data_IF_181918412105
#
_entry.id   IF_181918412105
#
_cell.length_a   1.000
_cell.length_b   1.000
_cell.length_c   1.000
_cell.angle_alpha   90.00
_cell.angle_beta   90.00
_cell.angle_gamma   90.00
#
_symmetry.space_group_name_H-M   'P 1'
#
loop_
_entity.id
_entity.type
_entity.pdbx_description
1 polymer ?
#
# COMPACT_ATOMS: atom_id res chain seq x y z
N UNK A 1 -23.59 21.14 -11.19
CA UNK A 1 -22.06 20.90 -10.96
C UNK A 1 -21.71 20.45 -9.34
N UNK A 2 -22.03 19.20 -9.55
CA UNK A 2 -21.74 18.88 -7.64
C UNK A 2 -20.02 18.79 -7.50
N UNK A 3 -20.59 19.87 -6.40
CA UNK A 3 -18.92 20.70 -5.43
C UNK A 3 -18.62 19.34 -5.48
N UNK A 4 -18.58 18.42 -4.64
CA UNK A 4 -18.62 16.91 -3.93
C UNK A 4 -17.72 16.17 -5.13
N UNK A 5 -18.20 15.82 -6.38
CA UNK A 5 -17.27 15.53 -7.34
C UNK A 5 -15.58 15.38 -7.14
N UNK A 6 -15.45 16.88 -7.62
CA UNK A 6 -13.88 17.12 -7.75
C UNK A 6 -13.08 16.79 -6.84
N UNK A 7 -13.69 17.26 -5.26
CA UNK A 7 -13.37 17.23 -3.95
C UNK A 7 -12.80 15.35 -3.67
N UNK A 8 -13.64 14.60 -4.23
CA UNK A 8 -13.95 13.05 -3.62
C UNK A 8 -12.91 12.40 -4.74
N UNK A 9 -12.82 13.29 -5.87
CA UNK A 9 -12.35 12.58 -7.18
C UNK A 9 -10.24 12.92 -6.59
N UNK A 10 -9.94 14.42 -6.40
CA UNK A 10 -9.06 14.47 -5.86
C UNK A 10 -8.17 14.30 -4.41
N UNK A 11 -9.14 13.27 -3.29
CA UNK A 11 -9.05 12.65 -1.92
C UNK A 11 -8.78 11.46 -1.97
N UNK A 12 -9.41 10.78 -3.49
CA UNK A 12 -9.10 9.85 -4.20
C UNK A 12 -7.71 9.12 -5.19
N UNK A 13 -7.27 10.35 -5.78
CA UNK A 13 -6.16 10.03 -6.43
C UNK A 13 -5.38 10.22 -5.23
N UNK A 14 -5.51 11.23 -4.75
CA UNK A 14 -4.23 11.61 -3.37
C UNK A 14 -3.61 10.66 -2.26
N UNK A 15 -5.03 9.95 -1.80
CA UNK A 15 -4.95 8.43 -1.72
C UNK A 15 -4.18 7.42 -1.33
N UNK A 16 -4.21 7.19 -3.54
CA UNK A 16 -3.12 6.21 -3.95
C UNK A 16 -1.52 6.52 -3.99
N UNK A 17 -1.46 8.35 -3.95
CA UNK A 17 -0.55 8.53 -3.97
C UNK A 17 0.23 7.84 -2.33
N UNK A 18 -0.29 8.45 -1.19
CA UNK A 18 0.13 8.67 -0.03
C UNK A 18 0.29 6.52 0.54
N UNK A 19 -0.43 5.63 -0.77
CA UNK A 19 -0.23 4.21 -0.09
C UNK A 19 0.41 4.10 -0.80
N UNK A 20 0.97 4.20 -2.07
CA UNK A 20 2.22 3.69 -2.98
C UNK A 20 3.49 4.64 -2.51
N UNK A 21 3.55 5.83 -2.77
CA UNK A 21 4.59 6.54 -3.01
C UNK A 21 5.71 6.25 -1.64
N UNK A 22 5.37 6.13 -0.48
CA UNK A 22 5.96 5.90 0.79
C UNK A 22 7.09 4.95 0.35
N UNK A 23 6.39 4.05 -0.14
CA UNK A 23 7.38 2.40 0.13
C UNK A 23 8.62 2.94 -0.80
N UNK A 24 8.58 3.38 -2.08
CA UNK A 24 9.89 3.62 -2.57
C UNK A 24 11.01 4.20 -1.64
N UNK A 25 10.45 4.71 -0.64
CA UNK A 25 11.81 5.54 0.01
C UNK A 25 12.21 4.44 0.99
N UNK A 26 11.64 3.56 1.25
CA UNK A 26 11.89 2.44 2.15
C UNK A 26 12.91 1.27 1.94
N UNK A 27 12.93 0.88 -0.02
CA UNK A 27 13.75 0.91 -0.74
C UNK A 27 15.28 0.64 -0.11
N UNK A 28 15.85 1.71 -0.26
CA UNK A 28 17.51 1.99 0.54
C UNK A 28 17.47 1.59 2.00
N UNK A 29 16.51 2.10 2.72
CA UNK A 29 16.42 1.47 3.75
C UNK A 29 17.06 0.06 4.66
N UNK A 30 16.24 -0.87 3.71
CA UNK A 30 16.72 -2.51 3.58
C UNK A 30 17.89 -2.29 3.70
N UNK A 31 18.90 -1.88 2.97
CA UNK A 31 20.10 -1.88 2.82
C UNK A 31 21.01 -1.88 4.40
N UNK A 32 20.22 -0.76 4.87
CA UNK A 32 21.05 -0.25 6.30
C UNK A 32 21.10 -1.40 7.02
N UNK A 33 19.45 -1.74 7.18
CA UNK A 33 18.94 -3.08 8.17
C UNK A 33 19.90 -4.54 7.68
N UNK A 34 20.53 -4.49 6.26
CA UNK A 34 20.73 -5.77 6.28
C UNK A 34 22.49 -5.99 6.72
N UNK A 35 22.85 -4.22 6.70
CA UNK A 35 24.41 -4.24 7.42
C UNK A 35 24.34 -4.21 8.78
N UNK A 36 23.36 -4.54 9.51
CA UNK A 36 23.65 -4.72 10.88
C UNK A 36 24.22 -3.25 11.81
N UNK A 37 23.79 -2.03 11.32
CA UNK A 37 24.24 -0.79 12.23
C UNK A 37 22.99 -0.56 13.40
N UNK A 38 23.53 -1.39 14.75
CA UNK A 38 22.38 -1.45 15.93
C UNK A 38 21.97 -0.02 16.49
N UNK A 39 23.19 1.07 16.12
CA UNK A 39 23.08 2.60 16.46
C UNK A 39 21.44 3.16 15.91
N UNK A 40 21.30 3.06 14.61
CA UNK A 40 20.28 3.75 13.94
C UNK A 40 19.31 2.70 13.79
N UNK A 41 19.20 1.24 13.78
CA UNK A 41 18.28 0.28 13.87
C UNK A 41 16.89 0.91 13.83
N UNK A 42 16.51 0.84 15.39
CA UNK A 42 14.98 1.58 16.05
C UNK A 42 14.59 2.61 14.92
N UNK A 43 15.63 3.21 14.55
CA UNK A 43 15.23 4.63 13.70
C UNK A 43 14.64 4.23 12.20
N UNK A 44 15.68 3.47 11.93
CA UNK A 44 14.61 2.68 10.69
C UNK A 44 13.51 2.31 10.89
N UNK A 45 13.63 1.27 11.83
CA UNK A 45 12.29 0.51 11.81
C UNK A 45 10.88 1.24 12.32
N UNK A 46 11.25 2.50 13.07
CA UNK A 46 9.90 3.47 13.09
C UNK A 46 9.72 4.42 11.60
N UNK A 47 10.62 4.32 10.89
CA UNK A 47 10.04 5.22 9.60
C UNK A 47 9.06 3.76 8.95
N UNK A 48 10.23 2.65 8.48
CA UNK A 48 8.64 1.63 8.64
C UNK A 48 7.69 1.75 8.52
N UNK A 49 7.80 1.48 10.36
CA UNK A 49 6.37 1.55 11.08
C UNK A 49 5.30 2.57 10.46
N UNK A 50 5.99 4.05 10.40
CA UNK A 50 5.02 4.97 9.90
C UNK A 50 4.40 4.97 8.74
N UNK A 51 5.57 4.50 8.01
CA UNK A 51 5.12 4.49 6.16
C UNK A 51 3.66 3.38 6.11
N UNK A 52 4.31 2.18 6.73
CA UNK A 52 3.14 1.17 6.67
C UNK A 52 2.01 1.58 7.39
N UNK A 53 1.85 2.22 8.26
CA UNK A 53 1.05 2.82 9.29
C UNK A 53 0.01 4.24 8.70
N UNK A 54 0.55 4.82 7.38
CA UNK A 54 0.54 5.99 6.84
C UNK A 54 -0.49 5.20 5.56
N UNK A 55 0.38 4.52 4.72
CA UNK A 55 -0.40 3.59 3.99
C UNK A 55 -1.45 2.66 3.99
N UNK A 56 -1.60 2.08 5.18
CA UNK A 56 -2.87 1.66 5.92
C UNK A 56 -4.05 2.19 5.44
N UNK A 57 -3.39 3.59 6.15
CA UNK A 57 -4.77 4.78 6.79
C UNK A 57 -5.08 5.51 5.25
N UNK A 58 -3.95 5.71 4.66
CA UNK A 58 -4.75 6.23 2.93
C UNK A 58 -4.99 5.03 2.28
N UNK A 59 -4.85 3.72 2.20
CA UNK A 59 -5.72 2.77 1.66
C UNK A 59 -6.96 2.41 2.62
N UNK A 60 -7.33 2.84 3.18
CA UNK A 60 -9.01 3.10 3.86
C UNK A 60 -9.58 4.26 3.01
N UNK A 61 -8.85 5.21 3.24
CA UNK A 61 -9.83 6.64 2.19
C UNK A 61 -9.24 6.16 0.92
N UNK A 62 -8.97 5.51 0.33
CA UNK A 62 -8.96 5.01 -0.82
C UNK A 62 -10.05 4.35 -1.45
N UNK A 63 -10.02 2.97 -0.32
CA UNK A 63 -11.36 1.94 -0.54
C UNK A 63 -13.13 3.25 -0.35
N UNK A 64 -13.19 4.35 0.61
CA UNK A 64 -13.87 5.26 0.77
C UNK A 64 -14.43 5.98 -0.15
N UNK A 65 -13.30 6.66 -0.66
CA UNK A 65 -13.52 7.47 -1.41
C UNK A 65 -13.74 6.71 -3.01
N UNK A 66 -13.04 5.64 -3.21
CA UNK A 66 -13.95 4.96 -4.37
C UNK A 66 -15.18 4.37 -4.45
N UNK A 67 -15.88 3.52 -3.63
CA UNK A 67 -16.99 3.64 -3.55
C UNK A 67 -17.94 5.16 -3.29
N UNK A 68 -17.75 5.57 -2.34
CA UNK A 68 -18.13 7.17 -3.31
C UNK A 68 -18.38 7.73 -4.54
N UNK A 69 -16.92 7.56 -5.36
CA UNK A 69 -16.70 7.91 -7.00
C UNK A 69 -18.11 7.27 -7.20
N UNK A 70 -18.44 6.21 -7.38
CA UNK A 70 -18.99 4.73 -7.66
C UNK A 70 -20.38 5.46 -7.95
N UNK A 71 -20.73 5.74 -6.53
CA UNK A 71 -22.15 6.38 -6.24
C UNK A 71 -22.48 7.53 -6.11
N UNK A 72 -21.48 8.35 -6.78
CA UNK A 72 -22.13 9.68 -7.47
C UNK A 72 -21.74 9.91 -8.74
N UNK A 73 -21.10 8.02 -9.63
CA UNK A 73 -20.71 9.09 -11.14
C UNK A 73 -22.40 7.74 -11.52
N UNK A 74 -22.71 6.89 -10.63
CA UNK A 74 -23.73 6.35 -10.74
C UNK A 74 -22.94 4.81 -11.92
N UNK A 75 -21.56 4.68 -11.90
CA UNK A 75 -21.17 3.42 -12.46
C UNK A 75 -22.08 2.11 -11.99
N UNK A 76 -22.08 0.94 -12.80
CA UNK A 76 -22.70 -0.34 -12.17
C UNK A 76 -21.49 -0.91 -11.50
N UNK A 77 -22.47 -1.37 -10.22
CA UNK A 77 -20.97 -2.47 -9.88
C UNK A 77 -20.80 -3.65 -10.31
N UNK A 78 -21.79 -4.16 -11.84
CA UNK A 78 -21.42 -4.99 -12.44
C UNK A 78 -20.26 -4.78 -12.91
N UNK A 79 -19.41 -3.99 -13.58
CA UNK A 79 -17.97 -3.41 -13.99
C UNK A 79 -17.09 -4.27 -13.89
N UNK A 80 -16.58 -4.62 -14.52
CA UNK A 80 -15.40 -6.22 -14.83
C UNK A 80 -14.19 -5.64 -13.63
N UNK A 81 -13.73 -4.13 -14.48
CA UNK A 81 -12.51 -3.44 -13.67
C UNK A 81 -12.69 -2.87 -12.39
N UNK A 82 -14.06 -2.49 -12.49
CA UNK A 82 -14.29 -2.02 -10.67
C UNK A 82 -14.10 -3.56 -9.58
N UNK A 83 -15.07 -4.21 -10.11
CA UNK A 83 -14.80 -5.32 -9.10
C UNK A 83 -13.20 -6.02 -8.66
N UNK A 84 -12.72 -6.09 -9.65
CA UNK A 84 -11.32 -6.44 -9.73
C UNK A 84 -10.46 -5.56 -9.10
N UNK A 85 -10.89 -4.33 -9.09
CA UNK A 85 -10.29 -3.17 -8.77
C UNK A 85 -10.59 -3.12 -6.95
N UNK A 86 -11.68 -3.68 -6.37
CA UNK A 86 -12.10 -3.73 -5.17
C UNK A 86 -11.71 -5.11 -4.33
N UNK A 87 -11.60 -6.05 -5.05
CA UNK A 87 -10.89 -7.19 -4.55
C UNK A 87 -9.54 -6.96 -4.14
N UNK A 88 -8.60 -6.47 -5.25
CA UNK A 88 -7.19 -6.38 -5.41
C UNK A 88 -7.15 -5.93 -4.01
N UNK A 89 -7.56 -4.03 -4.10
CA UNK A 89 -7.71 -3.13 -2.80
C UNK A 89 -8.07 -3.72 -1.70
N UNK A 90 -9.06 -4.51 -0.78
CA UNK A 90 -9.35 -5.14 0.05
C UNK A 90 -8.40 -6.17 0.18
N UNK A 91 -7.86 -7.20 -0.51
CA UNK A 91 -6.64 -8.50 -0.50
C UNK A 91 -5.54 -7.24 -0.12
N UNK A 92 -4.99 -6.32 -0.61
CA UNK A 92 -3.74 -5.52 -0.30
C UNK A 92 -3.87 -4.94 0.80
N UNK A 93 -4.93 -4.31 1.85
CA UNK A 93 -5.09 -3.89 3.38
C UNK A 93 -4.91 -4.66 3.69
N UNK A 94 -5.59 -6.24 3.66
CA UNK A 94 -4.91 -7.32 4.54
C UNK A 94 -3.46 -7.94 4.37
N UNK A 95 -2.96 -7.49 3.35
CA UNK A 95 -1.83 -8.67 2.93
C UNK A 95 -0.60 -7.62 3.96
N UNK A 96 -1.23 -5.97 3.79
CA UNK A 96 -0.23 -5.11 4.00
C UNK A 96 -0.02 -5.40 6.03
N UNK A 97 -1.42 -5.40 6.66
CA UNK A 97 -1.37 -5.79 7.96
C UNK A 97 -0.68 -7.38 8.28
N UNK A 98 -0.72 -8.18 7.44
CA UNK A 98 -0.38 -9.40 7.67
C UNK A 98 1.59 -9.77 7.15
N UNK A 99 1.35 -9.33 6.42
CA UNK A 99 2.93 -9.45 5.66
C UNK A 99 4.04 -8.52 6.67
N UNK A 100 4.26 -7.45 6.62
CA UNK A 100 4.96 -5.95 7.27
C UNK A 100 5.11 -6.62 8.24
N UNK A 101 3.79 -6.54 9.38
CA UNK A 101 3.94 -6.22 10.90
C UNK A 101 4.77 -7.74 11.75
N UNK A 102 4.15 -9.12 11.04
CA UNK A 102 5.65 -10.06 11.60
C UNK A 102 6.84 -9.91 11.89
N UNK A 103 6.94 -9.67 10.15
CA UNK A 103 8.75 -9.46 10.17
C UNK A 103 9.22 -8.30 10.68
N UNK A 104 8.61 -7.08 10.85
CA UNK A 104 9.19 -6.00 11.76
C UNK A 104 9.02 -6.44 13.01
N UNK A 105 7.95 -7.05 13.61
CA UNK A 105 8.06 -7.70 15.12
C UNK A 105 9.70 -8.37 15.37
N UNK A 106 10.02 -9.09 14.30
CA UNK A 106 10.83 -10.65 14.26
C UNK A 106 12.33 -9.02 14.45
N UNK A 107 12.26 -8.53 13.77
CA UNK A 107 13.48 -7.41 13.36
C UNK A 107 13.73 -6.85 15.47
N UNK A 108 12.52 -6.27 15.39
CA UNK A 108 12.93 -5.75 16.96
C UNK A 108 13.11 -6.94 17.84
N UNK A 109 13.20 -8.22 17.81
CA UNK A 109 13.11 -9.14 19.24
C UNK A 109 14.89 -9.42 19.29
N UNK A 110 15.17 -9.53 17.87
CA UNK A 110 16.86 -10.22 17.46
C UNK A 110 16.94 -11.75 17.69
N UNK A 111 15.17 -12.24 17.39
CA UNK A 111 15.43 -13.31 17.15
C UNK A 111 15.63 -14.21 15.91
N UNK A 112 16.13 -13.61 15.34
CA UNK A 112 16.58 -14.13 13.52
C UNK A 112 17.62 -13.73 12.86
N UNK A 113 18.87 -14.17 12.40
CA UNK A 113 19.71 -13.41 11.22
C UNK A 113 19.33 -12.46 10.69
N UNK A 114 20.07 -11.35 10.55
CA UNK A 114 18.98 -10.27 9.66
C UNK A 114 19.11 -10.54 8.04
N UNK A 115 20.14 -10.94 7.80
CA UNK A 115 20.03 -10.96 6.09
C UNK A 115 18.78 -11.41 5.63
N UNK A 116 18.39 -12.86 6.21
CA UNK A 116 16.81 -13.26 5.77
C UNK A 116 16.00 -12.74 5.78
N UNK A 117 15.78 -11.99 7.43
CA UNK A 117 14.76 -11.07 7.38
C UNK A 117 14.63 -9.86 6.67
N UNK A 118 15.56 -9.26 6.48
CA UNK A 118 16.13 -7.86 5.29
C UNK A 118 15.18 -8.46 3.87
N UNK A 119 15.76 -9.62 3.48
CA UNK A 119 15.44 -9.93 2.28
C UNK A 119 14.02 -9.90 1.63
N UNK A 120 13.50 -11.00 3.06
CA UNK A 120 12.12 -10.97 2.92
C UNK A 120 11.15 -9.71 2.92
N UNK A 121 11.65 -8.72 4.15
CA UNK A 121 11.17 -7.28 4.06
C UNK A 121 11.07 -6.56 2.27
N UNK A 122 11.83 -6.76 1.95
CA UNK A 122 12.04 -6.46 0.68
C UNK A 122 11.34 -7.26 -0.20
N UNK A 123 11.31 -8.53 -0.68
CA UNK A 123 10.23 -9.33 -1.09
C UNK A 123 8.92 -8.33 -1.17
N UNK A 124 8.29 -8.35 0.31
CA UNK A 124 7.35 -7.79 0.58
C UNK A 124 6.91 -6.49 0.16
N UNK A 125 7.65 -5.56 0.12
CA UNK A 125 7.55 -4.45 -0.22
C UNK A 125 7.87 -4.64 -2.15
N UNK A 126 8.05 -5.32 -2.36
CA UNK A 126 8.23 -5.24 -4.00
C UNK A 126 6.95 -6.17 -4.35
N UNK A 127 6.07 -7.37 -3.54
CA UNK A 127 4.87 -7.30 -3.89
C UNK A 127 3.96 -6.54 -3.75
N UNK A 128 4.19 -5.74 -2.57
CA UNK A 128 2.71 -5.09 -2.49
C UNK A 128 3.28 -3.34 -3.75
N UNK A 129 4.45 -3.48 -3.75
CA UNK A 129 4.43 -2.21 -4.75
C UNK A 129 4.08 -2.76 -5.92
N UNK A 130 4.10 -3.62 -6.43
CA UNK A 130 3.06 -4.43 -8.19
C UNK A 130 1.92 -4.31 -7.47
N UNK A 131 1.66 -4.69 -6.77
CA UNK A 131 0.18 -4.82 -6.37
C UNK A 131 -0.82 -3.92 -6.48
N UNK A 132 -0.46 -2.60 -6.22
CA UNK A 132 -0.27 -1.52 -6.48
C UNK A 132 -0.10 -0.87 -7.32
N UNK A 133 0.61 -0.88 -8.55
CA UNK A 133 0.91 -0.67 -9.30
C UNK A 133 -0.20 -1.56 -10.60
N UNK A 134 -0.51 -2.43 -9.98
CA UNK A 134 -1.45 -3.16 -11.20
C UNK A 134 -3.02 -2.73 -11.07
N UNK A 135 -3.35 -2.31 -9.50
CA UNK A 135 -4.40 -1.94 -9.15
C UNK A 135 -4.74 -0.33 -9.77
N UNK A 136 -3.45 0.77 -9.78
CA UNK A 136 -3.17 1.98 -10.06
C UNK A 136 -4.02 1.69 -11.71
N UNK A 137 -3.05 0.98 -12.07
CA UNK A 137 -3.33 0.74 -13.94
C UNK A 137 -4.46 0.28 -14.38
N UNK A 138 -5.27 -0.47 -13.27
CA UNK A 138 -6.95 -1.30 -13.44
C UNK A 138 -7.68 0.18 -13.48
N UNK A 139 -7.20 1.56 -12.58
CA UNK A 139 -8.03 2.66 -12.28
C UNK A 139 -7.96 3.49 -13.27
N UNK A 140 -6.62 3.41 -13.74
CA UNK A 140 -6.19 4.51 -15.53
C UNK A 140 -6.87 4.01 -16.88
N UNK A 141 -6.24 2.51 -17.26
CA UNK A 141 -6.59 2.31 -18.01
C UNK A 141 -8.41 1.79 -18.16
N UNK A 142 -9.17 1.40 -17.48
CA UNK A 142 -10.35 0.94 -17.08
C UNK A 142 -10.61 -0.59 -17.80
N UNK A 143 -9.99 -1.48 -18.32
CA UNK A 143 -9.85 -2.84 -19.35
C UNK A 143 -11.36 -3.31 -19.21
N UNK A 144 -12.17 -2.75 -20.32
CA UNK A 144 -13.22 -3.92 -20.67
C UNK A 144 -12.91 -5.32 -20.46
N UNK A 145 -13.25 -5.86 -20.08
CA UNK A 145 -13.18 -7.31 -20.25
C UNK A 145 -14.79 -8.18 -21.05
N UNK A 146 -14.35 -7.80 -22.01
CA UNK A 146 -15.60 -8.73 -22.13
C UNK A 146 -16.41 -9.21 -21.59
#
# INVERSE_FOLDING_TARGET
MNSAYPLLLYAHIFSVILSIGPFFILLPFIKHLRQGVRAEENAYLSVFKAVVRLSKHAGHVLVVTGILLVYVTGWSWKTPWLLITILILVSSLFFLARAFSPTIRKFANNDAPRPPLASKLQKTIWLYLALMLVMLWLMVAKPMFW
#
